data_IF_975209051217
#
_entry.id   IF_975209051217
#
_cell.length_a   1.000
_cell.length_b   1.000
_cell.length_c   1.000
_cell.angle_alpha   90.00
_cell.angle_beta   90.00
_cell.angle_gamma   90.00
#
_symmetry.space_group_name_H-M   'P 1'
#
loop_
_entity.id
_entity.type
_entity.pdbx_description
1 polymer ?
#
# COMPACT_ATOMS: atom_id res chain seq x y z
N UNK A 1 -50.68 2.61 -31.90
CA UNK A 1 -50.86 3.50 -33.60
C UNK A 1 -52.06 4.20 -33.84
N UNK A 2 -53.32 3.93 -33.53
CA UNK A 2 -54.33 4.64 -33.77
C UNK A 2 -54.78 5.85 -33.13
N UNK A 3 -54.65 6.20 -32.01
CA UNK A 3 -54.88 7.41 -31.06
C UNK A 3 -54.23 8.74 -31.55
N UNK A 4 -52.48 8.31 -31.94
CA UNK A 4 -51.52 9.63 -32.07
C UNK A 4 -52.31 9.88 -33.64
N UNK A 5 -52.81 8.79 -34.47
CA UNK A 5 -53.48 8.95 -35.78
C UNK A 5 -54.49 10.07 -35.91
N UNK A 6 -55.82 9.76 -35.04
CA UNK A 6 -56.72 10.28 -35.02
C UNK A 6 -56.97 11.87 -34.22
N UNK A 7 -55.77 11.93 -33.20
CA UNK A 7 -55.74 12.92 -32.63
C UNK A 7 -54.53 13.95 -33.87
N UNK A 8 -53.97 13.32 -35.09
CA UNK A 8 -53.02 14.08 -35.76
C UNK A 8 -54.42 14.89 -36.99
N UNK A 9 -55.20 13.45 -36.82
CA UNK A 9 -56.42 13.86 -38.00
C UNK A 9 -57.10 15.19 -37.12
N UNK A 10 -57.45 14.92 -35.93
CA UNK A 10 -58.30 16.08 -35.44
C UNK A 10 -57.70 17.45 -35.07
N UNK A 11 -56.34 17.59 -35.55
CA UNK A 11 -55.10 18.59 -35.57
C UNK A 11 -55.13 19.27 -36.53
N UNK A 12 -55.37 18.43 -37.55
CA UNK A 12 -55.39 19.04 -38.82
C UNK A 12 -56.47 19.32 -39.26
N UNK A 13 -58.02 18.95 -39.16
CA UNK A 13 -58.98 19.27 -39.39
C UNK A 13 -59.33 20.73 -38.50
N UNK A 14 -59.36 21.23 -36.98
CA UNK A 14 -59.37 21.83 -36.74
C UNK A 14 -58.20 22.85 -36.32
N UNK A 15 -56.91 22.78 -36.67
CA UNK A 15 -55.95 23.36 -37.56
C UNK A 15 -55.66 24.43 -38.69
N UNK A 16 -56.22 23.88 -39.59
CA UNK A 16 -56.51 24.13 -40.98
C UNK A 16 -57.65 25.17 -41.06
N UNK A 17 -57.80 26.03 -40.41
CA UNK A 17 -58.79 27.30 -40.54
C UNK A 17 -60.16 26.97 -41.01
N UNK A 18 -60.50 26.41 -41.07
CA UNK A 18 -61.89 25.52 -41.64
C UNK A 18 -62.73 26.34 -40.84
N UNK A 19 -62.55 26.45 -39.18
CA UNK A 19 -63.61 27.69 -39.25
C UNK A 19 -63.68 28.96 -39.07
N UNK A 20 -62.52 29.37 -39.46
CA UNK A 20 -62.26 30.81 -40.53
C UNK A 20 -62.73 31.31 -42.26
N UNK A 21 -62.01 29.94 -42.51
CA UNK A 21 -62.68 30.38 -44.37
C UNK A 21 -63.74 30.05 -44.42
N UNK A 22 -64.63 29.07 -43.42
CA UNK A 22 -66.06 29.30 -43.08
C UNK A 22 -67.18 30.47 -42.68
N UNK A 23 -66.57 31.25 -41.85
CA UNK A 23 -66.54 32.43 -41.25
C UNK A 23 -66.23 33.40 -42.46
N UNK A 24 -65.50 33.53 -43.04
CA UNK A 24 -65.32 34.44 -44.10
C UNK A 24 -65.77 34.09 -45.19
N UNK A 25 -66.36 33.23 -45.88
CA UNK A 25 -67.30 32.46 -46.99
C UNK A 25 -68.77 32.96 -46.10
N UNK A 26 -69.12 32.48 -45.59
CA UNK A 26 -70.64 32.95 -44.13
C UNK A 26 -70.75 34.64 -44.65
N UNK A 27 -69.42 35.24 -44.09
CA UNK A 27 -69.65 36.81 -44.84
C UNK A 27 -69.83 37.24 -45.67
N UNK A 28 -68.88 36.79 -46.65
CA UNK A 28 -69.17 36.93 -48.00
C UNK A 28 -70.37 36.67 -48.77
N UNK A 29 -71.11 35.53 -48.31
CA UNK A 29 -72.67 35.18 -48.95
C UNK A 29 -73.41 36.29 -48.50
N UNK A 30 -73.75 36.76 -47.17
CA UNK A 30 -74.18 37.56 -46.55
C UNK A 30 -74.53 39.21 -47.21
N UNK A 31 -73.08 39.83 -47.28
CA UNK A 31 -72.58 40.91 -48.02
C UNK A 31 -72.69 40.89 -49.72
N UNK A 32 -72.69 39.68 -50.53
CA UNK A 32 -73.60 39.68 -51.60
C UNK A 32 -75.02 39.96 -51.60
N UNK A 33 -75.95 38.97 -50.23
CA UNK A 33 -77.21 39.04 -50.37
C UNK A 33 -77.62 40.49 -50.10
N UNK A 34 -76.83 41.00 -49.16
CA UNK A 34 -77.09 42.04 -48.59
C UNK A 34 -77.07 43.41 -50.08
N UNK A 35 -76.34 43.48 -51.18
CA UNK A 35 -76.39 43.93 -51.93
C UNK A 35 -76.81 43.89 -53.17
N UNK A 36 -78.06 42.84 -53.24
CA UNK A 36 -78.83 42.35 -54.67
C UNK A 36 -80.27 42.51 -53.65
N UNK A 37 -80.30 43.18 -52.49
CA UNK A 37 -81.72 43.14 -51.73
C UNK A 37 -82.53 44.21 -52.40
N UNK A 38 -83.04 43.97 -53.72
CA UNK A 38 -83.58 45.06 -53.65
C UNK A 38 -84.79 45.91 -53.11
N UNK A 39 -85.56 44.54 -52.26
CA UNK A 39 -86.69 44.77 -51.51
C UNK A 39 -87.07 44.61 -50.22
N UNK A 40 -86.23 45.05 -49.53
CA UNK A 40 -85.72 45.01 -47.83
C UNK A 40 -86.06 46.26 -47.41
N UNK A 41 -86.98 45.97 -46.35
CA UNK A 41 -86.97 47.29 -45.35
C UNK A 41 -86.01 47.83 -44.81
N UNK A 42 -86.23 49.18 -44.79
CA UNK A 42 -84.74 49.86 -44.26
C UNK A 42 -84.47 49.01 -42.71
N UNK A 43 -84.89 49.30 -42.03
CA UNK A 43 -84.40 48.08 -40.79
C UNK A 43 -83.88 46.61 -41.00
N UNK A 44 -84.52 46.09 -42.21
CA UNK A 44 -83.86 44.66 -42.22
C UNK A 44 -82.44 44.80 -42.37
N UNK A 45 -82.26 45.77 -43.55
CA UNK A 45 -81.18 46.37 -44.14
C UNK A 45 -79.81 46.94 -42.88
N UNK A 46 -80.24 47.86 -41.66
CA UNK A 46 -79.76 48.13 -41.35
C UNK A 46 -78.68 46.65 -40.06
N UNK A 47 -80.08 45.58 -39.91
CA UNK A 47 -79.57 44.72 -38.44
C UNK A 47 -78.82 43.48 -39.27
N UNK A 48 -79.07 43.58 -40.97
CA UNK A 48 -77.80 42.80 -41.97
C UNK A 48 -76.66 43.37 -41.57
N UNK A 49 -76.48 44.78 -41.93
CA UNK A 49 -74.84 45.78 -42.09
C UNK A 49 -74.47 45.13 -40.62
N UNK A 50 -74.88 45.24 -39.49
CA UNK A 50 -75.10 45.28 -38.20
C UNK A 50 -74.42 43.59 -37.64
N UNK A 51 -74.89 42.59 -37.98
CA UNK A 51 -74.87 41.47 -38.25
C UNK A 51 -72.84 41.28 -38.95
N UNK A 52 -73.47 41.66 -40.12
CA UNK A 52 -71.71 41.67 -40.62
C UNK A 52 -70.52 42.57 -40.16
N UNK A 53 -70.71 43.48 -39.67
CA UNK A 53 -69.85 44.33 -38.87
C UNK A 53 -69.83 43.36 -37.54
N UNK A 54 -70.58 42.47 -36.90
CA UNK A 54 -70.02 41.81 -35.46
C UNK A 54 -69.40 40.79 -36.12
N UNK A 55 -69.85 39.92 -37.72
CA UNK A 55 -68.45 38.92 -38.32
C UNK A 55 -67.85 39.25 -38.50
N UNK A 56 -67.39 40.41 -38.99
CA UNK A 56 -66.48 41.16 -39.41
C UNK A 56 -64.99 41.64 -37.88
N UNK A 57 -65.74 41.75 -36.97
CA UNK A 57 -65.18 41.68 -35.92
C UNK A 57 -64.34 40.30 -34.85
N UNK A 58 -65.38 39.38 -35.10
CA UNK A 58 -65.16 38.24 -35.24
C UNK A 58 -63.51 37.62 -35.76
N UNK A 59 -63.67 37.70 -37.28
CA UNK A 59 -62.32 37.65 -38.08
C UNK A 59 -61.55 38.01 -37.57
N UNK A 60 -61.15 39.51 -37.20
CA UNK A 60 -60.20 40.39 -36.94
C UNK A 60 -59.66 39.68 -35.39
N UNK A 61 -60.38 39.30 -34.45
CA UNK A 61 -60.31 38.54 -33.64
C UNK A 61 -59.85 37.30 -33.53
N UNK A 62 -60.12 36.56 -34.48
CA UNK A 62 -59.79 35.25 -34.32
C UNK A 62 -57.93 35.31 -35.32
N UNK A 63 -57.98 36.07 -36.41
CA UNK A 63 -56.86 37.06 -37.20
C UNK A 63 -55.46 37.34 -35.89
N UNK A 64 -55.84 37.95 -34.97
CA UNK A 64 -55.18 38.48 -34.20
C UNK A 64 -54.63 37.59 -32.59
N UNK A 65 -55.90 36.77 -32.62
CA UNK A 65 -55.41 35.30 -31.98
C UNK A 65 -54.19 34.15 -32.39
N UNK A 66 -54.83 34.06 -33.49
CA UNK A 66 -53.78 33.50 -34.53
C UNK A 66 -52.22 33.67 -34.79
N UNK A 67 -52.21 35.13 -34.83
CA UNK A 67 -51.00 35.39 -35.20
C UNK A 67 -49.98 35.66 -33.37
N UNK A 68 -50.64 35.59 -32.47
CA UNK A 68 -50.41 35.67 -31.26
C UNK A 68 -49.55 34.49 -30.52
N UNK A 69 -50.61 33.50 -31.02
CA UNK A 69 -50.39 32.06 -31.33
C UNK A 69 -49.11 31.63 -31.69
N UNK A 70 -48.69 32.29 -33.07
CA UNK A 70 -47.59 31.92 -34.17
C UNK A 70 -46.49 32.28 -33.24
N UNK A 71 -46.71 33.82 -33.12
CA UNK A 71 -45.63 34.19 -32.36
C UNK A 71 -45.07 33.53 -30.76
N UNK A 72 -46.46 33.08 -29.91
CA UNK A 72 -46.20 32.73 -28.77
C UNK A 72 -44.98 31.19 -28.67
N UNK A 73 -45.65 30.82 -29.98
CA UNK A 73 -45.26 28.76 -30.72
C UNK A 73 -43.68 29.24 -30.82
N UNK A 74 -43.39 30.42 -31.81
CA UNK A 74 -41.95 30.58 -32.07
C UNK A 74 -40.74 30.89 -30.92
N UNK A 75 -41.27 31.37 -29.68
CA UNK A 75 -40.96 31.81 -28.77
C UNK A 75 -40.72 30.54 -27.71
N UNK A 76 -41.90 29.67 -27.28
CA UNK A 76 -41.38 28.72 -27.22
C UNK A 76 -40.24 27.41 -27.52
N UNK A 77 -40.26 26.97 -29.18
CA UNK A 77 -39.36 26.51 -30.00
C UNK A 77 -37.99 27.10 -29.49
N UNK A 78 -37.71 28.09 -29.82
CA UNK A 78 -36.23 28.51 -29.25
C UNK A 78 -35.87 28.40 -27.72
N UNK A 79 -36.88 28.57 -26.48
CA UNK A 79 -37.00 28.20 -25.32
C UNK A 79 -36.45 26.88 -25.49
N UNK A 80 -37.55 25.75 -26.04
CA UNK A 80 -36.62 24.38 -26.19
C UNK A 80 -35.78 24.00 -26.63
N UNK A 81 -35.32 24.41 -28.04
CA UNK A 81 -33.81 24.96 -28.35
C UNK A 81 -33.19 24.74 -27.38
N UNK A 82 -33.04 26.01 -26.31
CA UNK A 82 -32.23 26.31 -25.65
C UNK A 82 -32.26 25.37 -24.23
N UNK A 83 -33.14 24.83 -23.99
CA UNK A 83 -33.29 24.25 -23.02
C UNK A 83 -32.47 22.55 -23.65
N UNK A 84 -33.16 22.10 -24.71
CA UNK A 84 -32.34 20.82 -25.23
C UNK A 84 -30.69 21.45 -25.36
N UNK A 85 -29.96 22.65 -25.62
CA UNK A 85 -28.67 23.10 -25.33
C UNK A 85 -27.85 22.90 -23.88
N UNK A 86 -28.71 22.94 -23.42
CA UNK A 86 -28.31 23.17 -21.85
C UNK A 86 -28.57 21.55 -20.86
N UNK A 87 -29.18 20.95 -21.44
CA UNK A 87 -29.54 19.44 -21.08
C UNK A 87 -28.23 18.55 -22.16
N UNK A 88 -27.86 19.56 -22.86
CA UNK A 88 -26.56 18.62 -23.80
C UNK A 88 -25.54 18.36 -23.08
N UNK A 89 -25.34 20.28 -22.80
CA UNK A 89 -24.16 20.44 -21.82
C UNK A 89 -24.29 19.42 -20.35
N UNK A 90 -25.10 19.79 -19.69
CA UNK A 90 -25.49 19.01 -18.09
C UNK A 90 -25.04 17.86 -18.34
N UNK A 91 -25.59 16.79 -19.51
CA UNK A 91 -24.79 15.69 -19.78
C UNK A 91 -23.42 15.44 -20.31
N UNK A 92 -23.08 16.00 -21.12
CA UNK A 92 -21.34 16.67 -21.03
C UNK A 92 -20.39 16.65 -20.10
N UNK A 93 -20.79 17.28 -19.19
CA UNK A 93 -20.32 17.96 -17.99
C UNK A 93 -20.16 16.57 -16.86
N UNK A 94 -21.32 15.84 -16.74
CA UNK A 94 -21.74 14.74 -15.88
C UNK A 94 -20.59 13.91 -16.26
N UNK A 95 -20.85 12.89 -17.83
CA UNK A 95 -19.81 12.23 -18.21
C UNK A 95 -18.29 12.56 -18.07
N UNK A 96 -17.97 13.49 -17.78
CA UNK A 96 -16.46 14.65 -17.81
C UNK A 96 -16.36 14.30 -16.01
N UNK A 97 -17.29 14.10 -15.57
CA UNK A 97 -16.95 14.54 -14.01
C UNK A 97 -17.08 12.56 -13.63
N UNK A 98 -18.02 11.97 -14.37
CA UNK A 98 -18.05 10.59 -14.09
C UNK A 98 -16.56 10.13 -14.05
N UNK A 99 -15.69 10.13 -15.33
CA UNK A 99 -14.71 9.85 -15.94
C UNK A 99 -13.64 10.50 -14.97
N UNK A 100 -13.54 11.07 -14.60
CA UNK A 100 -12.99 12.03 -13.37
C UNK A 100 -12.51 11.46 -12.01
N UNK A 101 -13.94 10.65 -11.91
CA UNK A 101 -14.01 9.75 -10.59
C UNK A 101 -13.74 8.80 -10.90
N UNK A 102 -13.86 8.11 -11.95
CA UNK A 102 -13.36 6.78 -12.04
C UNK A 102 -11.60 6.50 -11.89
N UNK A 103 -11.36 7.93 -12.32
CA UNK A 103 -9.75 7.95 -12.49
C UNK A 103 -8.97 7.90 -10.71
N UNK A 104 -9.88 8.87 -10.29
CA UNK A 104 -9.55 8.81 -9.01
C UNK A 104 -9.67 7.40 -7.91
N UNK A 105 -10.80 7.07 -8.20
CA UNK A 105 -11.57 5.71 -7.77
C UNK A 105 -10.32 4.60 -7.95
N UNK A 106 -9.49 4.22 -9.20
CA UNK A 106 -8.90 3.88 -9.60
C UNK A 106 -7.19 3.69 -8.27
N UNK A 107 -6.65 5.01 -8.60
CA UNK A 107 -5.89 5.74 -7.44
C UNK A 107 -6.11 5.57 -6.18
N UNK A 108 -7.17 5.61 -5.38
CA UNK A 108 -7.79 5.29 -4.47
C UNK A 108 -7.59 3.83 -3.80
N UNK A 109 -8.16 3.04 -4.78
CA UNK A 109 -7.78 1.66 -5.03
C UNK A 109 -6.24 0.72 -4.70
N UNK A 110 -5.35 1.92 -5.42
CA UNK A 110 -4.17 1.65 -5.78
C UNK A 110 -3.73 1.78 -4.14
N UNK A 111 -3.93 3.66 -3.92
CA UNK A 111 -3.23 3.26 -2.39
C UNK A 111 -3.96 2.72 -1.24
N UNK A 112 -5.71 1.98 -1.05
CA UNK A 112 -5.81 1.29 -0.09
C UNK A 112 -4.57 -0.53 -0.95
N UNK A 113 -4.41 -0.66 -1.67
CA UNK A 113 -3.61 -1.90 -1.79
C UNK A 113 -2.01 -1.88 -1.31
N UNK A 114 -1.51 -0.51 -1.82
CA UNK A 114 -0.51 0.05 -1.30
C UNK A 114 -0.56 -0.16 0.75
N UNK A 115 -1.49 0.20 1.21
CA UNK A 115 -1.58 0.53 2.35
C UNK A 115 -1.72 -1.07 3.87
N UNK A 116 -2.20 -1.99 2.81
CA UNK A 116 -2.30 -3.33 3.30
C UNK A 116 -1.27 -4.22 2.88
N UNK A 117 -0.49 -3.71 1.75
CA UNK A 117 1.15 -4.30 1.56
C UNK A 117 1.91 -3.87 2.91
N UNK A 118 1.70 -2.41 3.29
CA UNK A 118 2.90 -2.16 4.10
C UNK A 118 1.87 -2.73 5.55
N UNK A 119 0.61 -2.43 6.24
CA UNK A 119 0.40 -3.35 7.44
C UNK A 119 0.80 -4.92 7.38
N UNK A 120 0.86 -5.47 6.66
CA UNK A 120 1.26 -6.79 6.25
C UNK A 120 2.93 -6.72 6.46
N UNK A 121 3.65 -6.14 5.94
CA UNK A 121 5.05 -5.68 6.05
C UNK A 121 5.36 -5.28 7.11
N UNK A 122 4.50 -4.51 7.97
CA UNK A 122 4.82 -4.02 9.39
C UNK A 122 4.26 -5.00 10.66
N UNK A 123 3.55 -5.81 10.14
CA UNK A 123 3.10 -7.07 10.96
C UNK A 123 4.03 -8.10 11.46
N UNK A 124 4.93 -8.42 9.67
CA UNK A 124 6.34 -9.38 10.10
C UNK A 124 7.08 -8.63 10.73
N UNK A 125 7.28 -7.37 10.68
CA UNK A 125 8.48 -6.54 11.37
C UNK A 125 8.61 -6.51 12.67
N UNK A 126 7.40 -6.51 13.63
CA UNK A 126 6.75 -6.47 14.78
C UNK A 126 6.88 -7.64 15.36
N UNK A 127 7.05 -8.55 14.83
CA UNK A 127 7.42 -10.35 15.32
C UNK A 127 8.54 -10.52 15.45
N UNK A 128 10.26 -9.61 14.91
CA UNK A 128 10.92 -9.42 15.24
C UNK A 128 11.61 -8.82 16.40
N UNK A 129 12.67 -8.99 17.30
CA UNK A 129 13.22 -8.04 18.55
C UNK A 129 13.08 -6.42 17.66
N UNK A 130 13.12 -6.10 18.53
CA UNK A 130 13.08 -4.39 18.43
C UNK A 130 15.29 -4.21 18.06
N UNK A 131 15.18 -3.45 17.59
CA UNK A 131 17.07 -3.14 17.08
C UNK A 131 17.75 -2.62 18.10
N UNK A 132 17.10 -1.37 18.30
CA UNK A 132 18.03 -1.38 19.54
C UNK A 132 18.42 -2.04 20.88
N UNK A 133 17.27 -2.56 21.23
CA UNK A 133 17.48 -3.68 21.99
C UNK A 133 18.49 -4.93 21.97
N UNK A 134 18.13 -5.24 20.40
CA UNK A 134 19.48 -6.34 20.36
C UNK A 134 20.82 -5.73 20.05
N UNK A 135 20.63 -4.60 19.08
CA UNK A 135 22.01 -4.07 19.42
C UNK A 135 22.77 -3.32 20.79
N UNK A 136 22.02 -3.27 21.57
CA UNK A 136 22.68 -3.02 23.29
C UNK A 136 23.15 -4.25 23.66
N UNK A 137 22.22 -5.30 23.13
CA UNK A 137 22.71 -6.52 23.58
C UNK A 137 24.02 -7.36 23.28
N UNK A 138 24.53 -7.08 21.44
CA UNK A 138 25.33 -6.90 21.07
C UNK A 138 26.76 -6.46 21.18
N UNK A 139 26.25 -5.27 21.29
CA UNK A 139 27.59 -4.64 21.94
C UNK A 139 28.23 -5.00 23.53
N UNK A 140 26.97 -5.17 24.02
CA UNK A 140 27.79 -5.91 25.49
C UNK A 140 27.99 -7.07 25.42
N UNK A 141 27.35 -7.72 24.74
CA UNK A 141 28.34 -9.21 24.37
C UNK A 141 29.86 -9.24 23.50
N UNK A 142 29.65 -8.67 22.76
CA UNK A 142 31.17 -8.01 22.35
C UNK A 142 32.12 -7.26 23.29
N UNK A 143 31.63 -6.59 24.40
CA UNK A 143 32.35 -6.53 25.33
C UNK A 143 32.89 -7.07 26.74
N UNK A 144 31.38 -8.33 26.46
CA UNK A 144 31.92 -9.47 27.44
C UNK A 144 32.86 -10.33 26.95
N UNK A 145 32.84 -10.56 25.40
CA UNK A 145 34.30 -11.72 24.86
C UNK A 145 35.20 -11.03 24.49
N UNK A 146 35.41 -9.92 24.33
CA UNK A 146 36.89 -9.11 24.67
C UNK A 146 37.08 -9.33 26.01
N UNK A 147 36.89 -9.35 27.04
CA UNK A 147 37.39 -9.77 28.49
C UNK A 147 37.35 -10.45 28.79
N UNK A 148 36.87 -12.13 28.41
CA UNK A 148 37.14 -13.26 28.40
C UNK A 148 38.05 -13.31 27.30
N UNK A 149 38.41 -12.76 26.61
CA UNK A 149 39.54 -13.05 25.52
C UNK A 149 41.07 -12.43 26.41
N UNK A 150 40.98 -11.40 26.85
CA UNK A 150 41.80 -10.95 27.61
C UNK A 150 42.57 -11.81 29.03
N UNK A 151 41.22 -12.19 29.94
CA UNK A 151 41.47 -13.22 30.56
C UNK A 151 42.19 -14.22 30.25
N UNK A 152 41.68 -15.11 29.29
CA UNK A 152 42.27 -15.99 28.62
C UNK A 152 43.54 -15.88 27.73
N UNK A 153 43.71 -14.66 27.40
CA UNK A 153 45.17 -14.41 27.27
C UNK A 153 46.36 -14.56 28.36
N UNK A 154 45.81 -13.66 29.92
CA UNK A 154 46.57 -13.75 30.59
C UNK A 154 46.65 -15.04 31.69
N UNK A 155 45.74 -15.91 31.67
CA UNK A 155 45.92 -17.09 32.59
C UNK A 155 47.10 -17.85 31.48
N UNK A 156 47.20 -17.69 30.01
CA UNK A 156 47.96 -18.54 29.23
C UNK A 156 48.88 -18.21 29.73
N UNK A 157 49.48 -17.00 29.62
CA UNK A 157 50.57 -16.23 30.32
C UNK A 157 51.32 -16.42 31.46
N UNK A 158 50.68 -16.80 32.72
CA UNK A 158 50.71 -17.11 34.15
C UNK A 158 51.27 -18.66 33.60
N UNK A 159 50.55 -19.58 33.14
CA UNK A 159 50.30 -21.02 33.10
C UNK A 159 52.13 -21.19 32.20
N UNK A 160 52.47 -20.11 31.00
CA UNK A 160 53.31 -20.20 30.13
C UNK A 160 54.92 -19.91 31.81
N UNK A 161 54.70 -19.10 32.33
CA UNK A 161 55.37 -18.47 33.54
C UNK A 161 55.35 -20.16 34.16
N UNK A 162 54.14 -20.57 35.01
CA UNK A 162 54.77 -22.07 35.60
C UNK A 162 55.46 -22.71 35.40
N UNK A 163 55.04 -23.14 34.08
CA UNK A 163 55.61 -24.27 33.21
C UNK A 163 57.23 -23.92 33.07
N UNK A 164 57.58 -22.92 32.83
CA UNK A 164 59.07 -22.15 32.92
C UNK A 164 59.42 -22.52 33.96
N UNK A 165 58.89 -21.87 35.23
CA UNK A 165 59.52 -22.47 36.76
C UNK A 165 59.64 -23.52 36.98
N UNK A 166 59.11 -24.54 37.15
CA UNK A 166 58.54 -25.77 36.72
C UNK A 166 60.00 -26.73 36.04
N UNK A 167 60.44 -26.15 34.96
CA UNK A 167 61.27 -26.34 34.56
C UNK A 167 62.40 -26.32 34.69
N UNK A 168 62.43 -25.01 35.61
CA UNK A 168 64.06 -24.82 36.45
C UNK A 168 64.07 -25.30 37.83
N UNK A 169 62.61 -25.33 38.47
CA UNK A 169 63.16 -26.27 39.41
C UNK A 169 63.37 -27.96 39.33
N UNK A 170 62.83 -28.53 38.24
CA UNK A 170 63.35 -29.54 37.60
C UNK A 170 64.34 -29.94 37.25
N UNK A 171 65.34 -28.97 36.45
CA UNK A 171 66.75 -28.73 36.04
C UNK A 171 67.66 -28.83 37.28
N UNK A 172 67.00 -27.41 38.38
CA UNK A 172 67.72 -27.61 39.70
C UNK A 172 68.00 -28.88 40.61
N UNK A 173 66.37 -29.41 40.53
CA UNK A 173 66.64 -31.12 41.28
C UNK A 173 67.27 -31.85 40.10
N UNK A 174 67.39 -31.99 39.32
CA UNK A 174 68.48 -32.95 38.68
C UNK A 174 69.74 -32.77 39.07
N UNK A 175 70.42 -31.51 39.28
CA UNK A 175 71.65 -30.75 39.04
C UNK A 175 72.03 -30.98 40.73
N UNK A 176 70.92 -31.17 41.58
CA UNK A 176 71.43 -30.86 43.41
C UNK A 176 71.53 -33.01 43.23
N UNK A 177 70.89 -33.62 42.09
CA UNK A 177 70.69 -35.29 41.94
C UNK A 177 72.82 -35.43 41.41
N UNK A 178 72.52 -34.88 40.93
CA UNK A 178 74.11 -34.77 40.19
C UNK A 178 75.59 -34.10 41.15
N UNK A 179 75.38 -33.15 42.08
CA UNK A 179 75.91 -33.07 42.60
C UNK A 179 75.94 -34.11 44.19
N UNK A 180 74.76 -34.68 44.64
CA UNK A 180 74.67 -35.47 45.77
C UNK A 180 75.21 -36.77 44.85
N UNK A 181 75.24 -37.38 44.04
CA UNK A 181 75.83 -38.73 43.09
C UNK A 181 77.37 -38.24 43.36
N UNK A 182 77.67 -37.16 43.21
CA UNK A 182 79.57 -36.84 42.94
C UNK A 182 80.11 -36.94 44.76
N UNK A 183 79.05 -36.20 45.16
CA UNK A 183 79.23 -36.23 47.22
C UNK A 183 79.47 -37.96 47.53
N UNK A 184 78.32 -38.11 46.71
CA UNK A 184 79.00 -39.85 46.98
C UNK A 184 79.76 -40.45 46.22
N UNK A 185 81.10 -40.46 44.85
CA UNK A 185 81.90 -40.33 44.61
C UNK A 185 82.68 -40.28 45.71
N UNK A 186 83.09 -38.41 45.94
CA UNK A 186 84.08 -38.25 46.78
C UNK A 186 83.88 -38.94 48.10
N UNK A 187 82.61 -39.31 48.56
CA UNK A 187 83.07 -39.75 50.02
C UNK A 187 83.56 -41.48 49.90
N UNK A 188 83.00 -41.65 48.89
CA UNK A 188 83.48 -42.88 48.82
C UNK A 188 84.91 -42.93 47.63
N UNK A 189 85.46 -41.79 47.08
CA UNK A 189 86.72 -41.70 47.09
C UNK A 189 87.88 -41.25 48.32
N UNK A 190 87.15 -40.72 49.58
CA UNK A 190 87.54 -40.04 50.31
C UNK A 190 87.82 -41.66 51.25
N UNK A 191 86.75 -42.18 51.58
CA UNK A 191 86.88 -43.63 52.29
C UNK A 191 87.63 -44.33 51.47
N UNK A 192 87.66 -44.37 50.33
CA UNK A 192 88.74 -45.17 49.09
C UNK A 192 90.27 -44.58 48.80
N UNK A 193 90.40 -43.32 50.02
CA UNK A 193 91.77 -43.09 49.84
C UNK A 193 92.10 -43.31 51.02
N UNK A 194 91.62 -43.39 52.18
CA UNK A 194 91.51 -44.09 53.88
C UNK A 194 91.85 -45.46 53.97
N UNK A 195 90.97 -46.16 53.12
CA UNK A 195 91.49 -47.53 53.10
C UNK A 195 92.60 -48.23 52.34
N UNK A 196 92.92 -47.05 50.52
CA UNK A 196 93.93 -47.15 50.09
C UNK A 196 95.71 -47.30 50.75
N UNK A 197 95.48 -46.52 52.15
CA UNK A 197 96.94 -46.95 53.00
C UNK A 197 96.85 -47.70 54.12
N UNK A 198 96.15 -48.80 53.94
CA UNK A 198 96.37 -49.54 55.20
C UNK A 198 96.35 -51.49 54.08
N UNK A 199 96.17 -51.69 53.46
CA UNK A 199 95.99 -53.04 52.24
C UNK A 199 96.80 -53.50 52.01
N UNK A 200 98.36 -53.60 51.82
CA UNK A 200 98.71 -54.49 51.47
C UNK A 200 98.95 -55.77 52.08
N UNK A 201 97.99 -56.58 52.21
CA UNK A 201 98.46 -58.11 52.15
C UNK A 201 97.36 -59.35 52.31
N UNK A 202 97.28 -60.05 51.28
CA UNK A 202 96.52 -60.97 51.46
C UNK A 202 94.74 -61.18 51.17
N UNK A 203 94.11 -61.65 50.36
CA UNK A 203 94.17 -62.47 49.30
C UNK A 203 93.73 -63.97 49.33
N UNK A 204 92.59 -64.36 48.89
CA UNK A 204 92.22 -65.61 48.89
C UNK A 204 91.18 -66.27 49.95
N UNK A 205 89.68 -66.30 49.83
CA UNK A 205 89.08 -67.06 48.42
C UNK A 205 87.43 -66.86 48.05
N UNK A 206 87.16 -66.76 47.66
CA UNK A 206 85.83 -67.69 46.76
C UNK A 206 84.46 -67.95 47.95
N UNK A 207 83.32 -67.98 47.31
CA UNK A 207 82.31 -68.39 47.04
C UNK A 207 81.30 -68.93 47.78
N UNK A 208 79.94 -68.49 47.17
CA UNK A 208 79.20 -68.75 46.03
C UNK A 208 77.80 -68.04 46.75
N UNK A 209 76.70 -67.36 45.97
CA UNK A 209 75.54 -67.61 45.44
C UNK A 209 74.59 -67.94 46.37
N UNK A 210 73.84 -66.66 46.36
CA UNK A 210 72.15 -66.97 45.96
C UNK A 210 71.59 -66.06 46.05
N UNK A 211 70.92 -64.88 45.56
CA UNK A 211 70.12 -64.60 44.04
C UNK A 211 68.62 -64.13 44.66
N UNK A 212 68.12 -63.69 44.07
CA UNK A 212 66.63 -63.31 43.95
C UNK A 212 66.38 -62.08 44.92
N UNK A 213 65.96 -60.84 44.61
CA UNK A 213 65.16 -60.19 43.54
C UNK A 213 63.86 -59.56 44.46
N UNK A 214 63.39 -58.25 44.43
CA UNK A 214 62.43 -57.35 44.00
C UNK A 214 61.05 -57.86 43.78
N UNK A 215 60.57 -56.43 44.11
CA UNK A 215 58.98 -56.63 43.77
C UNK A 215 58.46 -55.13 44.39
N UNK A 216 58.40 -53.70 44.73
CA UNK A 216 57.71 -53.52 43.19
C UNK A 216 56.33 -53.24 43.97
N UNK A 217 55.41 -52.81 44.13
CA UNK A 217 53.79 -52.09 43.74
C UNK A 217 53.36 -51.14 45.09
N UNK A 218 53.41 -50.21 44.16
CA UNK A 218 52.00 -49.42 43.70
C UNK A 218 50.77 -49.21 44.50
N UNK A 219 50.49 -47.74 44.91
CA UNK A 219 49.91 -47.03 43.59
C UNK A 219 48.50 -47.08 44.16
N UNK A 220 47.85 -45.82 44.24
CA UNK A 220 46.08 -45.63 43.79
C UNK A 220 45.24 -45.63 45.30
#
# INVERSE_FOLDING_TARGET
>A
MADEDVIRRRLLIDGDGTGDDRRLNVLLKSFIKWCNSTNETHEESKITHDRMLAQLAQCEFALSKSRLSAAMSAAELQNYENLSRQIESGIESAKRSIESTKLDFQEAKTVRKNRIEYDVMAKVINEQPDRKATNEKLAQLRKELGSLEETREQLEKKLDMRRKQFHVLVASIHQLQAMLDTNETEDILEVALYDAFEDENETEDSQTMTANNTTQMEVE
#
